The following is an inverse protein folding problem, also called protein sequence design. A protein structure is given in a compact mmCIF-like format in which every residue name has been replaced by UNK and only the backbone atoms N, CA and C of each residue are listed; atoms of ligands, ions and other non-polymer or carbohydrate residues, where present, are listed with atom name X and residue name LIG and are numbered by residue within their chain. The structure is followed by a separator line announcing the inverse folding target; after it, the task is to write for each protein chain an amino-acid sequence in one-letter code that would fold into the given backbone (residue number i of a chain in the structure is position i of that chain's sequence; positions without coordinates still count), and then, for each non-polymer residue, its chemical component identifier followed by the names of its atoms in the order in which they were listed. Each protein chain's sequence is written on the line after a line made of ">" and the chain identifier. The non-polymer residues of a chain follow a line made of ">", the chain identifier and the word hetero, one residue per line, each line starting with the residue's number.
data_IF_970051125566
#
_entry.id   IF_970051125566
#
_cell.length_a   1.000
_cell.length_b   1.000
_cell.length_c   1.000
_cell.angle_alpha   90.00
_cell.angle_beta   90.00
_cell.angle_gamma   90.00
#
_symmetry.space_group_name_H-M   'P 1'
#
loop_
_entity.id
_entity.type
_entity.pdbx_description
1 polymer ?
#
# COMPACT_ATOMS: atom_id res chain seq x y z
N UNK A 1 74.34 22.49 -33.61
CA UNK A 1 74.40 20.85 -33.90
C UNK A 1 74.80 20.42 -32.46
N UNK A 2 73.48 19.76 -31.80
CA UNK A 2 73.49 18.81 -30.68
C UNK A 2 72.23 18.31 -30.73
N UNK A 3 72.51 16.58 -31.30
CA UNK A 3 71.59 15.88 -31.39
C UNK A 3 71.23 15.78 -29.99
N UNK A 4 69.73 15.39 -29.47
CA UNK A 4 68.93 14.50 -28.85
C UNK A 4 67.30 14.26 -28.22
N UNK A 5 67.14 13.16 -28.62
CA UNK A 5 65.45 13.03 -28.12
C UNK A 5 64.59 13.41 -28.20
N UNK A 6 63.53 12.83 -28.90
CA UNK A 6 62.23 12.22 -28.66
C UNK A 6 61.97 11.31 -29.91
N UNK A 7 62.00 10.64 -29.32
CA UNK A 7 61.16 9.22 -30.08
C UNK A 7 61.27 8.13 -28.71
N UNK A 8 59.82 8.17 -28.86
CA UNK A 8 58.77 7.16 -28.18
C UNK A 8 57.43 8.09 -27.64
N UNK A 9 56.11 6.80 -28.30
CA UNK A 9 55.20 7.23 -27.45
C UNK A 9 53.56 7.82 -28.64
N UNK A 10 54.11 7.17 -29.98
CA UNK A 10 52.91 6.53 -30.76
C UNK A 10 52.67 5.60 -31.17
N UNK A 11 52.74 4.69 -30.23
CA UNK A 11 52.47 3.08 -30.01
C UNK A 11 51.70 2.80 -29.23
N UNK A 12 50.39 2.90 -28.75
CA UNK A 12 48.65 2.58 -28.57
C UNK A 12 47.64 2.55 -29.77
N UNK A 13 48.19 1.75 -30.82
CA UNK A 13 47.03 1.38 -31.64
C UNK A 13 46.58 0.11 -31.08
N UNK A 14 45.46 0.42 -30.00
CA UNK A 14 44.79 -0.64 -29.29
C UNK A 14 43.76 -1.30 -30.55
N UNK A 15 43.70 -1.59 -31.09
CA UNK A 15 42.87 -2.32 -31.81
C UNK A 15 42.23 -3.10 -30.76
N UNK A 16 41.23 -3.13 -30.13
CA UNK A 16 40.20 -3.84 -29.21
C UNK A 16 39.00 -4.43 -30.39
N UNK A 17 38.90 -5.18 -31.57
CA UNK A 17 38.09 -5.96 -32.08
C UNK A 17 38.14 -6.88 -31.93
N UNK A 18 36.76 -7.92 -31.68
CA UNK A 18 36.40 -9.33 -31.10
C UNK A 18 36.99 -9.75 -29.73
N UNK A 19 35.78 -10.30 -28.90
CA UNK A 19 34.76 -11.07 -29.43
C UNK A 19 33.49 -10.88 -28.08
N UNK A 20 32.82 -11.43 -28.86
CA UNK A 20 30.84 -11.21 -29.01
C UNK A 20 30.88 -12.14 -27.03
N UNK A 21 30.87 -12.00 -26.26
CA UNK A 21 30.68 -12.73 -24.65
C UNK A 21 29.60 -12.21 -24.86
N UNK A 22 28.61 -12.99 -25.04
CA UNK A 22 27.14 -13.22 -25.15
C UNK A 22 26.57 -13.05 -23.85
N UNK A 23 26.29 -11.12 -23.39
CA UNK A 23 25.49 -10.75 -22.58
C UNK A 23 23.96 -11.19 -22.94
N UNK A 24 23.77 -12.41 -22.86
CA UNK A 24 22.13 -12.68 -22.26
C UNK A 24 21.65 -11.49 -21.90
N UNK A 25 21.19 -10.32 -22.18
CA UNK A 25 20.55 -9.39 -22.17
C UNK A 25 19.27 -9.81 -21.09
N UNK A 26 19.77 -9.97 -20.48
CA UNK A 26 18.55 -10.42 -18.80
C UNK A 26 17.79 -9.17 -18.82
N UNK A 27 16.88 -10.13 -19.45
CA UNK A 27 15.22 -8.71 -19.99
C UNK A 27 14.61 -8.57 -18.48
N UNK A 28 15.50 -7.98 -18.11
CA UNK A 28 14.87 -7.65 -16.39
C UNK A 28 13.34 -7.64 -16.46
N UNK A 29 12.48 -8.57 -15.75
CA UNK A 29 10.91 -7.96 -15.86
C UNK A 29 10.99 -7.43 -14.66
N UNK A 30 10.51 -6.06 -14.44
CA UNK A 30 10.34 -5.22 -13.13
C UNK A 30 8.88 -4.96 -13.64
N UNK A 31 8.03 -5.20 -12.32
CA UNK A 31 6.89 -5.06 -11.90
C UNK A 31 6.85 -3.56 -11.59
N UNK A 32 6.19 -2.65 -11.74
CA UNK A 32 5.53 -1.10 -11.28
C UNK A 32 3.99 -1.17 -10.77
N UNK A 33 4.21 -0.45 -9.47
CA UNK A 33 2.89 0.09 -9.73
C UNK A 33 2.51 1.56 -10.19
N UNK A 34 1.63 1.74 -10.35
CA UNK A 34 1.07 3.20 -11.17
C UNK A 34 -0.43 3.45 -10.80
N UNK A 35 -0.60 4.42 -10.75
CA UNK A 35 -1.91 5.31 -10.15
C UNK A 35 -2.07 6.09 -11.45
N UNK A 36 -3.33 5.88 -11.68
CA UNK A 36 -4.40 6.85 -12.40
C UNK A 36 -4.21 8.25 -11.40
N UNK A 37 -4.69 9.24 -12.77
CA UNK A 37 -5.62 10.67 -12.02
C UNK A 37 -6.38 10.34 -11.69
N UNK A 38 -6.86 11.32 -10.57
CA UNK A 38 -7.81 11.32 -9.60
C UNK A 38 -9.47 10.92 -10.65
N UNK A 39 -9.84 10.42 -10.15
CA UNK A 39 -11.00 10.08 -10.92
C UNK A 39 -12.33 10.55 -10.23
N UNK A 40 -13.82 10.90 -10.15
CA UNK A 40 -14.73 11.34 -9.15
C UNK A 40 -15.93 10.67 -10.02
N UNK A 41 -17.20 10.07 -9.49
CA UNK A 41 -18.23 9.17 -9.84
C UNK A 41 -19.43 9.36 -8.64
N UNK A 42 -20.42 9.39 -9.21
CA UNK A 42 -21.73 9.26 -8.06
C UNK A 42 -21.85 7.80 -7.76
N UNK A 43 -21.96 7.81 -6.32
CA UNK A 43 -22.32 6.89 -5.72
C UNK A 43 -23.69 6.82 -4.50
N UNK A 44 -23.90 5.58 -4.22
CA UNK A 44 -24.92 5.87 -2.90
C UNK A 44 -24.33 5.04 -1.49
N UNK A 45 -24.57 6.07 -0.55
CA UNK A 45 -24.44 5.19 0.64
C UNK A 45 -25.06 4.22 1.16
N UNK A 46 -24.78 2.84 1.14
CA UNK A 46 -25.53 1.69 1.04
C UNK A 46 -25.05 1.45 2.88
N UNK A 47 -24.34 1.22 3.62
CA UNK A 47 -23.82 0.94 5.06
C UNK A 47 -23.05 1.83 5.54
N UNK A 48 -23.32 2.09 6.94
CA UNK A 48 -22.46 2.91 7.43
C UNK A 48 -22.21 1.97 9.04
N UNK A 49 -21.06 1.22 9.08
CA UNK A 49 -20.73 0.55 10.32
C UNK A 49 -19.73 1.25 11.01
N UNK A 50 -19.94 1.15 12.69
CA UNK A 50 -18.45 1.12 13.89
C UNK A 50 -18.42 -0.03 13.84
N UNK A 51 -17.41 -0.16 14.50
CA UNK A 51 -16.55 -1.62 15.20
C UNK A 51 -16.09 -0.76 16.26
N UNK A 52 -16.97 -0.75 17.28
CA UNK A 52 -16.09 -1.15 18.86
C UNK A 52 -15.52 -2.29 19.05
N UNK A 53 -14.12 -2.26 19.76
CA UNK A 53 -13.83 -3.44 20.42
C UNK A 53 -13.94 -3.66 21.69
N UNK A 54 -14.71 -4.75 21.83
CA UNK A 54 -15.43 -5.62 23.04
C UNK A 54 -13.67 -5.86 23.76
N UNK A 55 -13.71 -5.61 24.73
CA UNK A 55 -12.53 -6.39 25.90
C UNK A 55 -12.97 -7.98 25.67
N UNK A 56 -11.44 -8.99 26.18
CA UNK A 56 -11.96 -9.98 25.84
C UNK A 56 -11.99 -10.16 27.35
N UNK A 57 -12.72 -11.55 28.02
CA UNK A 57 -12.53 -11.75 29.46
C UNK A 57 -11.55 -11.37 30.07
N UNK A 58 -11.33 -10.96 31.54
CA UNK A 58 -10.06 -11.07 31.82
C UNK A 58 -9.58 -12.50 32.16
N UNK A 59 -8.45 -12.42 32.08
CA UNK A 59 -7.57 -13.95 32.11
C UNK A 59 -7.49 -14.01 33.71
N UNK A 60 -7.97 -15.05 34.14
CA UNK A 60 -7.16 -15.68 35.74
C UNK A 60 -6.38 -16.09 35.60
N UNK A 61 -4.99 -15.99 35.85
CA UNK A 61 -3.99 -16.59 36.25
C UNK A 61 -3.92 -17.06 37.17
N UNK A 62 -3.34 -18.39 36.80
CA UNK A 62 -3.95 -19.42 38.24
C UNK A 62 -3.30 -19.12 39.62
N UNK A 63 -4.35 -19.01 40.75
CA UNK A 63 -3.89 -18.70 42.17
C UNK A 63 -2.87 -19.39 42.94
N UNK A 64 -1.60 -18.79 42.95
CA UNK A 64 -0.41 -19.14 43.05
C UNK A 64 -0.47 -19.57 44.83
N UNK A 65 -0.37 -20.32 45.85
CA UNK A 65 -0.32 -20.93 47.02
C UNK A 65 0.88 -20.55 47.66
N UNK A 66 1.74 -19.75 48.59
CA UNK A 66 2.51 -18.98 48.74
C UNK A 66 2.01 -19.14 50.72
N UNK A 67 2.35 -20.21 51.21
CA UNK A 67 2.20 -19.16 52.98
C UNK A 67 0.72 -20.06 53.86
N UNK A 68 -0.14 -19.83 52.46
CA UNK A 68 -1.97 -20.39 53.39
C UNK A 68 -2.49 -19.24 52.92
N UNK A 69 -2.32 -18.26 52.59
CA UNK A 69 -2.96 -17.11 51.85
C UNK A 69 -3.30 -16.74 50.28
N UNK A 70 -4.39 -17.36 49.75
CA UNK A 70 -5.14 -17.19 48.92
C UNK A 70 -5.04 -15.63 48.10
N UNK A 71 -3.48 -15.49 47.30
CA UNK A 71 -3.64 -14.35 46.35
C UNK A 71 -3.67 -14.56 45.01
N UNK A 72 -5.32 -13.81 44.82
CA UNK A 72 -5.53 -13.87 43.31
C UNK A 72 -4.76 -12.49 43.40
N UNK A 73 -3.99 -12.63 42.02
CA UNK A 73 -3.87 -11.36 41.67
C UNK A 73 -4.52 -11.21 40.44
N UNK A 74 -5.36 -10.15 40.53
CA UNK A 74 -5.81 -9.63 38.94
C UNK A 74 -4.98 -8.29 38.34
N UNK A 75 -4.39 -9.37 37.39
CA UNK A 75 -3.61 -7.59 36.36
C UNK A 75 -4.17 -7.63 35.44
N UNK A 76 -5.30 -5.80 35.54
CA UNK A 76 -6.00 -5.99 34.33
C UNK A 76 -5.46 -5.26 33.21
N UNK A 77 -5.71 -6.73 32.14
CA UNK A 77 -5.05 -6.35 30.76
C UNK A 77 -6.10 -4.95 30.16
N UNK A 78 -5.53 -4.04 30.17
CA UNK A 78 -5.77 -2.78 29.60
C UNK A 78 -5.65 -2.93 28.20
N UNK A 79 -6.53 -3.04 27.34
CA UNK A 79 -6.40 -3.20 25.74
C UNK A 79 -7.10 -2.30 25.36
N UNK A 80 -5.98 -1.13 24.51
CA UNK A 80 -6.19 0.14 23.62
C UNK A 80 -6.20 -0.74 22.67
N UNK A 81 -7.47 -0.50 22.41
CA UNK A 81 -8.30 -1.32 20.68
C UNK A 81 -9.22 0.19 20.12
N UNK A 82 -8.57 0.58 18.91
CA UNK A 82 -9.40 2.05 18.30
C UNK A 82 -10.39 1.66 18.18
N UNK A 83 -11.89 2.23 17.82
CA UNK A 83 -12.68 2.25 17.33
C UNK A 83 -12.39 2.44 15.97
N UNK A 84 -12.81 1.54 14.79
CA UNK A 84 -13.19 1.60 13.60
C UNK A 84 -13.91 1.98 12.76
N UNK A 85 -14.06 2.96 12.05
CA UNK A 85 -15.55 3.00 11.27
C UNK A 85 -15.37 2.58 9.56
N UNK A 86 -16.65 2.40 9.06
CA UNK A 86 -17.05 1.87 7.79
C UNK A 86 -17.84 1.99 7.01
N UNK A 87 -17.48 2.91 5.97
CA UNK A 87 -18.23 3.32 4.50
C UNK A 87 -18.85 2.92 3.68
N UNK A 88 -19.80 1.75 3.68
CA UNK A 88 -19.82 1.23 2.64
C UNK A 88 -20.58 1.80 1.25
N UNK A 89 -20.20 1.92 -0.02
CA UNK A 89 -20.81 2.71 -1.08
C UNK A 89 -21.14 1.80 -2.24
N UNK A 90 -21.79 2.05 -2.89
CA UNK A 90 -22.21 1.42 -4.45
C UNK A 90 -21.88 2.34 -5.39
N UNK A 91 -20.91 2.67 -6.56
CA UNK A 91 -20.69 3.41 -7.60
C UNK A 91 -20.93 2.24 -9.17
N UNK A 92 -20.81 2.64 -10.04
CA UNK A 92 -21.42 2.23 -11.43
C UNK A 92 -19.83 0.71 -11.54
N UNK A 93 -18.55 1.23 -10.54
CA UNK A 93 -17.46 -0.25 -10.65
C UNK A 93 -17.68 -0.97 -9.63
N UNK A 94 -18.93 -0.70 -8.75
CA UNK A 94 -19.19 -1.79 -7.73
C UNK A 94 -19.35 -1.24 -6.38
N UNK A 95 -18.45 -1.80 -5.26
CA UNK A 95 -18.88 -1.79 -4.13
C UNK A 95 -17.45 -1.23 -3.77
N UNK A 96 -17.49 0.09 -3.28
CA UNK A 96 -16.36 0.59 -2.15
C UNK A 96 -16.60 0.38 -0.43
N UNK A 97 -15.58 -0.22 -0.16
CA UNK A 97 -15.90 -0.48 1.15
C UNK A 97 -13.84 0.18 1.75
N UNK A 98 -14.46 1.32 2.71
CA UNK A 98 -13.65 2.45 3.07
C UNK A 98 -13.53 1.68 4.45
N UNK A 99 -12.52 1.07 5.49
CA UNK A 99 -12.46 1.24 6.48
C UNK A 99 -11.44 1.71 7.43
N UNK A 100 -11.49 2.76 8.52
CA UNK A 100 -10.38 3.49 8.76
C UNK A 100 -10.78 3.76 10.50
N UNK A 101 -10.11 3.90 11.57
CA UNK A 101 -10.09 5.14 12.62
C UNK A 101 -10.64 6.59 12.58
N UNK A 102 -9.87 6.82 11.06
CA UNK A 102 -9.65 8.25 10.57
C UNK A 102 -10.71 8.77 10.26
N UNK A 103 -11.87 8.00 10.24
CA UNK A 103 -12.60 8.38 9.10
C UNK A 103 -13.62 8.99 9.64
N UNK A 104 -13.93 9.00 11.11
CA UNK A 104 -15.29 9.12 12.21
C UNK A 104 -15.96 10.21 11.53
N UNK A 105 -14.91 11.18 11.77
CA UNK A 105 -16.10 12.64 10.81
C UNK A 105 -17.00 12.59 9.88
N UNK A 106 -16.21 11.74 8.55
CA UNK A 106 -17.25 11.67 7.24
C UNK A 106 -18.14 10.36 7.42
N UNK A 107 -17.83 9.76 8.47
CA UNK A 107 -18.89 8.44 8.40
C UNK A 107 -20.21 8.97 9.62
N UNK A 108 -19.56 10.20 10.69
CA UNK A 108 -20.66 10.60 11.04
C UNK A 108 -21.53 11.64 10.24
N UNK A 109 -20.86 12.27 8.89
CA UNK A 109 -21.68 13.20 8.37
C UNK A 109 -22.84 12.67 7.48
N UNK A 110 -22.42 11.40 6.90
CA UNK A 110 -23.16 10.64 5.78
C UNK A 110 -24.35 10.34 6.35
N UNK A 111 -25.37 9.90 5.56
CA UNK A 111 -26.68 8.94 5.65
C UNK A 111 -26.48 7.99 5.06
N UNK A 112 -27.12 6.77 5.41
CA UNK A 112 -27.51 5.69 4.34
C UNK A 112 -28.71 5.68 3.71
N UNK A 113 -28.75 5.38 2.23
CA UNK A 113 -29.10 5.74 1.01
C UNK A 113 -28.63 7.42 0.38
N UNK A 114 -28.26 8.06 1.11
CA UNK A 114 -27.51 9.30 0.34
C UNK A 114 -27.00 9.26 -0.66
N UNK A 115 -26.43 9.93 -1.51
CA UNK A 115 -26.19 10.53 -2.78
C UNK A 115 -25.09 10.77 -2.83
N UNK A 116 -23.92 10.68 -2.82
CA UNK A 116 -22.70 11.23 -2.86
C UNK A 116 -21.48 11.06 -4.04
N UNK A 117 -20.53 11.84 -3.86
CA UNK A 117 -19.48 12.14 -5.03
C UNK A 117 -18.65 11.43 -4.34
N UNK A 118 -18.11 10.30 -5.09
CA UNK A 118 -16.64 9.66 -4.40
C UNK A 118 -15.26 9.75 -5.19
N UNK A 119 -14.36 10.52 -4.46
CA UNK A 119 -12.84 10.46 -5.42
C UNK A 119 -12.20 9.19 -4.94
N UNK A 120 -11.65 8.64 -6.34
CA UNK A 120 -10.49 7.69 -6.13
C UNK A 120 -9.48 7.84 -6.87
N UNK A 121 -8.41 6.66 -6.74
CA UNK A 121 -7.73 6.57 -7.80
C UNK A 121 -7.41 4.83 -8.61
N UNK A 122 -7.28 4.72 -9.58
CA UNK A 122 -6.91 3.32 -10.40
C UNK A 122 -5.29 3.20 -9.88
N UNK A 123 -5.30 1.71 -9.38
CA UNK A 123 -3.88 1.32 -9.59
C UNK A 123 -3.58 0.61 -10.09
N UNK A 124 -2.62 0.23 -11.10
CA UNK A 124 -2.61 -0.75 -11.59
C UNK A 124 -0.89 -1.15 -11.86
N UNK A 125 -1.18 -2.44 -11.95
CA UNK A 125 0.57 -3.35 -11.85
C UNK A 125 0.53 -3.37 -13.32
N UNK A 126 1.68 -2.68 -13.53
CA UNK A 126 2.44 -2.81 -14.92
C UNK A 126 3.64 -3.77 -14.50
N UNK A 127 3.64 -4.36 -16.52
CA UNK A 127 4.88 -5.20 -16.39
C UNK A 127 6.01 -4.80 -17.34
N UNK A 128 6.75 -4.38 -17.18
CA UNK A 128 7.97 -3.76 -17.83
C UNK A 128 9.17 -4.59 -18.52
N UNK A 129 9.96 -5.09 -20.00
CA UNK A 129 10.50 -5.52 -20.34
C UNK A 129 11.53 -4.82 -21.18
N UNK A 130 12.62 -4.45 -20.39
CA UNK A 130 13.59 -3.44 -20.87
C UNK A 130 12.98 -2.39 -21.52
N UNK A 131 12.41 -1.44 -20.07
CA UNK A 131 11.75 -0.02 -20.86
C UNK A 131 10.09 -0.38 -21.88
N UNK A 132 10.09 -1.16 -21.91
CA UNK A 132 8.59 -1.45 -22.58
C UNK A 132 7.68 -2.30 -22.01
N UNK A 133 6.49 -1.11 -21.92
CA UNK A 133 5.26 -1.65 -21.10
C UNK A 133 4.57 -3.28 -21.91
N UNK A 134 4.75 -4.31 -21.04
CA UNK A 134 4.06 -5.40 -22.18
C UNK A 134 2.53 -5.86 -21.25
N UNK A 135 1.99 -5.29 -20.56
CA UNK A 135 0.90 -5.88 -19.42
C UNK A 135 0.47 -5.08 -18.50
N UNK A 136 -0.68 -4.24 -18.24
CA UNK A 136 -1.14 -3.65 -17.22
C UNK A 136 -2.58 -4.01 -17.22
N UNK A 137 -2.82 -4.17 -15.48
CA UNK A 137 -3.47 -4.45 -14.64
C UNK A 137 -4.29 -3.93 -13.93
N UNK A 138 -5.23 -3.50 -13.55
CA UNK A 138 -5.66 -2.66 -12.74
C UNK A 138 -6.24 -3.49 -11.24
N UNK A 139 -5.03 -3.53 -10.39
CA UNK A 139 -5.28 -4.31 -9.32
C UNK A 139 -6.11 -3.91 -8.12
N UNK A 140 -6.34 -3.03 -8.27
CA UNK A 140 -7.68 -1.91 -6.80
C UNK A 140 -7.75 -0.47 -6.69
N UNK A 141 -8.68 -0.40 -6.56
CA UNK A 141 -9.06 1.28 -6.15
C UNK A 141 -8.83 1.80 -4.79
N UNK A 142 -7.84 2.90 -5.01
CA UNK A 142 -7.59 3.51 -3.97
C UNK A 142 -8.90 5.29 -3.61
N UNK A 143 -9.48 4.53 -3.10
CA UNK A 143 -10.54 5.72 -2.10
C UNK A 143 -9.58 6.95 -1.65
N UNK A 144 -10.12 8.10 -2.02
CA UNK A 144 -9.44 9.50 -1.85
C UNK A 144 -10.24 10.40 -0.94
N UNK A 145 -11.50 10.24 -1.35
CA UNK A 145 -12.46 11.59 -0.48
C UNK A 145 -13.97 11.01 -0.84
N UNK A 146 -15.07 11.50 -0.13
CA UNK A 146 -16.02 11.06 -0.29
C UNK A 146 -17.04 12.64 -0.09
N UNK A 147 -17.64 13.20 -0.55
CA UNK A 147 -18.81 14.15 -0.59
C UNK A 147 -20.05 14.10 -0.74
N UNK A 148 -21.13 14.51 0.25
CA UNK A 148 -22.25 14.75 0.41
C UNK A 148 -22.69 16.15 -0.94
N UNK A 149 -23.50 15.30 -2.01
CA UNK A 149 -24.16 16.14 -3.00
C UNK A 149 -25.35 17.35 -2.63
#
# INVERSE_FOLDING_TARGET
>A
MKVKQFLLLIVAGIMVLSVCGGMRCIRKKTYQEERSLLLTENAKVLYLLSITPMHGKPSIINPSTDNGEMSTCFVPVNVDVPNVYAIILKCEHGEFIFKSPKIKQLWEGLKEGQEVIVTYREVYKNKYNSYKLKESRLIKYEFIDVKPK
#
